data_IF_430818574628
#
_entry.id   IF_430818574628
#
_cell.length_a   1.000
_cell.length_b   1.000
_cell.length_c   1.000
_cell.angle_alpha   90.00
_cell.angle_beta   90.00
_cell.angle_gamma   90.00
#
_symmetry.space_group_name_H-M   'P 1'
#
loop_
_entity.id
_entity.type
_entity.pdbx_description
1 polymer ?
#
# COMPACT_ATOMS: atom_id res chain seq x y z
N UNK A 1 -1.34 -20.51 57.21
CA UNK A 1 -2.00 -18.80 57.56
C UNK A 1 -2.32 -19.05 55.87
N UNK A 2 -3.25 -18.42 55.47
CA UNK A 2 -4.25 -18.48 54.07
C UNK A 2 -4.04 -16.68 54.28
N UNK A 3 -3.39 -16.16 52.95
CA UNK A 3 -3.03 -15.04 52.06
C UNK A 3 -4.78 -14.82 51.79
N UNK A 4 -5.61 -13.88 51.93
CA UNK A 4 -7.02 -13.62 51.53
C UNK A 4 -6.05 -12.46 50.69
N UNK A 5 -6.29 -13.29 49.10
CA UNK A 5 -5.99 -11.91 47.99
C UNK A 5 -7.44 -11.01 47.71
N UNK A 6 -7.36 -9.77 48.52
CA UNK A 6 -7.73 -8.77 48.00
C UNK A 6 -8.27 -8.87 46.50
N UNK A 7 -9.10 -8.96 46.10
CA UNK A 7 -9.38 -8.96 44.43
C UNK A 7 -9.78 -6.95 44.72
N UNK A 8 -8.49 -6.78 43.94
CA UNK A 8 -8.99 -5.34 43.72
C UNK A 8 -10.23 -4.85 42.52
N UNK A 9 -11.22 -4.47 43.01
CA UNK A 9 -12.20 -4.07 41.72
C UNK A 9 -11.05 -3.33 41.21
N UNK A 10 -11.77 -4.07 39.84
CA UNK A 10 -11.59 -2.95 38.12
C UNK A 10 -12.12 -1.89 38.40
N UNK A 11 -11.57 -0.64 38.09
CA UNK A 11 -12.35 0.62 38.12
C UNK A 11 -13.71 0.37 36.77
N UNK A 12 -14.99 0.69 37.76
CA UNK A 12 -15.97 1.02 36.55
C UNK A 12 -15.60 1.97 35.64
N UNK A 13 -15.92 1.84 34.22
CA UNK A 13 -15.69 2.64 33.20
C UNK A 13 -17.13 3.48 33.24
N UNK A 14 -16.69 4.83 33.08
CA UNK A 14 -17.02 5.81 33.58
C UNK A 14 -17.96 6.26 31.62
N UNK A 15 -19.28 6.04 31.01
CA UNK A 15 -19.51 5.88 30.30
C UNK A 15 -19.44 7.26 29.31
N UNK A 16 -18.46 7.72 28.37
CA UNK A 16 -18.24 8.91 27.85
C UNK A 16 -16.86 8.68 27.75
N UNK A 17 -15.76 8.49 28.64
CA UNK A 17 -14.80 8.90 28.10
C UNK A 17 -13.90 7.96 27.14
N UNK A 18 -13.71 8.23 25.96
CA UNK A 18 -13.19 7.08 25.43
C UNK A 18 -11.62 7.56 25.71
N UNK A 19 -11.19 5.75 26.26
CA UNK A 19 -9.33 5.69 26.83
C UNK A 19 -8.64 5.75 25.46
N UNK A 20 -7.27 5.85 26.22
CA UNK A 20 -6.44 6.60 25.05
C UNK A 20 -6.00 5.10 24.37
N UNK A 21 -6.53 4.06 24.66
CA UNK A 21 -6.19 2.74 23.72
C UNK A 21 -7.19 2.43 23.20
N UNK A 22 -8.99 3.07 23.04
CA UNK A 22 -9.77 2.37 22.65
C UNK A 22 -9.66 3.60 21.33
N UNK A 23 -8.90 4.67 20.92
CA UNK A 23 -8.36 6.08 20.18
C UNK A 23 -7.53 4.89 19.39
N UNK A 24 -6.56 4.39 19.91
CA UNK A 24 -5.39 3.41 19.35
C UNK A 24 -5.62 2.86 18.62
N UNK A 25 -6.73 1.77 18.93
CA UNK A 25 -7.57 0.25 18.48
C UNK A 25 -7.97 0.57 17.31
N UNK A 26 -8.96 2.10 16.86
CA UNK A 26 -9.48 2.98 16.04
C UNK A 26 -9.05 3.21 15.32
N UNK A 27 -7.29 4.07 15.79
CA UNK A 27 -6.60 3.85 14.42
C UNK A 27 -5.92 3.07 13.89
N UNK A 28 -5.50 1.53 14.52
CA UNK A 28 -4.78 0.60 13.90
C UNK A 28 -5.88 0.22 13.02
N UNK A 29 -7.28 -0.06 13.10
CA UNK A 29 -8.31 -0.17 12.77
C UNK A 29 -8.55 0.58 11.11
N UNK A 30 -8.90 1.85 11.19
CA UNK A 30 -8.64 2.77 10.22
C UNK A 30 -7.65 2.47 9.42
N UNK A 31 -5.95 2.09 9.89
CA UNK A 31 -4.94 2.09 9.15
C UNK A 31 -5.00 0.54 8.32
N UNK A 32 -5.30 -0.34 9.10
CA UNK A 32 -5.28 -1.84 8.24
C UNK A 32 -6.36 -1.53 6.80
N UNK A 33 -7.57 -0.94 7.26
CA UNK A 33 -8.64 -0.47 6.07
C UNK A 33 -8.11 0.19 4.84
N UNK A 34 -7.45 0.89 5.22
CA UNK A 34 -6.61 2.05 4.42
C UNK A 34 -5.40 1.04 3.70
N UNK A 35 -4.48 0.63 4.49
CA UNK A 35 -3.89 -0.76 3.60
C UNK A 35 -4.35 -1.53 3.07
N UNK A 36 -5.36 -2.10 3.10
CA UNK A 36 -5.93 -3.35 2.36
C UNK A 36 -6.63 -2.64 1.12
N UNK A 37 -7.23 -1.59 1.33
CA UNK A 37 -7.16 -0.52 -0.33
C UNK A 37 -5.98 -0.22 -1.52
N UNK A 38 -4.83 0.07 -0.55
CA UNK A 38 -3.69 0.25 -1.09
C UNK A 38 -3.08 -1.02 -1.49
N UNK A 39 -3.81 -2.05 -1.09
CA UNK A 39 -2.97 -3.26 -1.33
C UNK A 39 -3.92 -4.14 -2.29
N UNK A 40 -4.79 -4.15 -2.23
CA UNK A 40 -6.25 -5.05 -3.09
C UNK A 40 -6.21 -4.28 -4.54
N UNK A 41 -6.39 -2.67 -4.71
CA UNK A 41 -6.29 -2.25 -5.72
C UNK A 41 -5.40 -2.57 -6.67
N UNK A 42 -4.03 -2.04 -6.51
CA UNK A 42 -2.86 -2.92 -7.49
C UNK A 42 -2.38 -4.07 -7.59
N UNK A 43 -3.53 -4.70 -6.56
CA UNK A 43 -3.17 -6.24 -6.80
C UNK A 43 -4.36 -6.74 -7.85
N UNK A 44 -5.42 -6.66 -8.03
CA UNK A 44 -6.18 -6.37 -8.79
C UNK A 44 -5.51 -5.95 -10.39
N UNK A 45 -5.49 -4.95 -10.51
CA UNK A 45 -4.96 -3.92 -11.93
C UNK A 45 -3.68 -5.09 -12.25
N UNK A 46 -3.59 -5.38 -11.59
CA UNK A 46 -1.88 -5.97 -11.68
C UNK A 46 -2.05 -7.67 -12.56
N UNK A 47 -2.94 -8.03 -11.87
CA UNK A 47 -4.15 -9.13 -12.04
C UNK A 47 -4.57 -9.20 -13.65
N UNK A 48 -5.13 -8.26 -13.87
CA UNK A 48 -5.87 -7.90 -14.98
C UNK A 48 -4.71 -7.54 -16.05
N UNK A 49 -3.41 -6.95 -15.76
CA UNK A 49 -2.64 -6.99 -16.98
C UNK A 49 -1.59 -7.97 -16.84
N UNK A 50 -1.40 -9.00 -15.91
CA UNK A 50 -0.35 -10.25 -16.14
C UNK A 50 -1.07 -11.34 -17.10
N UNK A 51 -2.48 -11.47 -16.06
CA UNK A 51 -3.21 -12.49 -16.66
C UNK A 51 -4.60 -12.61 -17.58
N UNK A 52 -4.74 -11.21 -17.91
CA UNK A 52 -6.22 -11.28 -18.63
C UNK A 52 -5.33 -10.63 -19.63
N UNK A 53 -4.22 -10.41 -20.24
CA UNK A 53 -4.29 -9.71 -21.30
C UNK A 53 -4.15 -8.30 -21.49
N UNK A 54 -4.02 -7.32 -19.85
CA UNK A 54 -4.85 -6.22 -20.20
C UNK A 54 -3.57 -5.01 -20.55
N UNK A 55 -3.54 -4.01 -21.23
CA UNK A 55 -2.74 -3.32 -21.70
C UNK A 55 -1.72 -2.72 -20.27
N UNK A 56 0.00 -3.24 -20.80
CA UNK A 56 0.81 -2.65 -19.97
C UNK A 56 0.90 -1.02 -19.77
N UNK A 57 1.10 -0.22 -18.50
CA UNK A 57 1.50 1.16 -18.78
C UNK A 57 3.42 0.92 -18.76
N UNK A 58 3.22 1.92 -20.30
CA UNK A 58 4.57 2.32 -20.43
C UNK A 58 5.12 3.32 -20.55
N UNK A 59 6.22 3.92 -19.80
CA UNK A 59 6.91 4.93 -18.81
C UNK A 59 6.87 5.80 -20.24
N UNK A 60 6.09 7.32 -19.79
CA UNK A 60 6.23 8.02 -20.85
C UNK A 60 7.78 8.80 -20.68
N UNK A 61 8.06 8.94 -19.79
CA UNK A 61 9.47 9.92 -19.26
C UNK A 61 10.10 10.00 -18.03
N UNK A 62 11.14 10.71 -17.83
CA UNK A 62 12.35 10.34 -17.01
C UNK A 62 12.18 11.82 -16.20
N UNK A 63 12.62 11.81 -14.58
CA UNK A 63 12.15 12.61 -14.34
C UNK A 63 13.76 12.96 -14.24
N UNK A 64 14.23 14.15 -13.85
CA UNK A 64 15.67 14.54 -13.93
C UNK A 64 15.79 15.49 -12.11
N UNK A 65 16.44 14.74 -11.15
CA UNK A 65 16.65 15.19 -9.87
C UNK A 65 16.85 16.38 -9.37
N UNK A 66 18.24 16.69 -10.74
CA UNK A 66 19.04 17.99 -10.16
C UNK A 66 18.18 19.32 -10.91
N UNK A 67 16.96 18.97 -11.80
CA UNK A 67 16.49 20.39 -11.80
C UNK A 67 14.98 19.98 -12.05
N UNK A 68 14.01 18.77 -11.39
CA UNK A 68 13.16 18.90 -11.23
C UNK A 68 12.31 18.67 -12.59
N UNK A 69 13.16 18.84 -13.41
CA UNK A 69 12.37 18.39 -15.02
C UNK A 69 11.93 17.31 -15.11
N UNK A 70 10.69 16.91 -16.34
CA UNK A 70 10.62 15.83 -16.53
C UNK A 70 10.70 15.79 -18.16
N UNK A 71 12.11 15.03 -18.71
CA UNK A 71 12.33 14.57 -19.67
C UNK A 71 11.10 13.80 -20.51
N UNK A 72 10.23 13.73 -21.69
CA UNK A 72 9.75 13.04 -22.41
C UNK A 72 10.56 12.36 -23.36
N UNK A 73 9.79 10.87 -23.27
CA UNK A 73 10.23 9.93 -23.84
C UNK A 73 9.78 9.97 -25.58
N UNK A 74 10.46 9.45 -26.58
CA UNK A 74 10.79 9.51 -27.76
C UNK A 74 9.94 7.94 -27.64
N UNK A 75 8.79 7.71 -28.96
CA UNK A 75 8.65 6.35 -29.14
C UNK A 75 9.38 5.21 -29.17
N UNK A 76 10.27 5.65 -29.95
CA UNK A 76 11.50 4.26 -29.95
C UNK A 76 11.91 4.23 -28.66
N UNK A 77 12.44 5.71 -27.94
CA UNK A 77 12.61 5.38 -26.40
C UNK A 77 11.89 4.67 -25.62
N UNK A 78 10.24 4.90 -25.92
CA UNK A 78 9.64 4.21 -24.91
C UNK A 78 9.33 2.70 -24.93
N UNK A 79 9.61 2.13 -26.21
CA UNK A 79 10.03 0.77 -26.41
C UNK A 79 11.12 0.06 -26.07
N UNK A 80 11.87 1.31 -26.27
CA UNK A 80 13.77 0.20 -25.58
C UNK A 80 13.17 -0.04 -24.05
N UNK A 81 12.80 1.43 -23.66
CA UNK A 81 12.92 1.46 -21.51
C UNK A 81 11.77 0.32 -21.33
N UNK A 82 10.64 -0.03 -22.62
CA UNK A 82 9.58 -1.13 -22.01
C UNK A 82 10.26 -2.04 -22.15
N UNK A 83 10.95 -2.76 -23.59
CA UNK A 83 11.81 -4.18 -23.41
C UNK A 83 13.07 -4.19 -22.47
N UNK A 84 13.76 -3.29 -21.90
CA UNK A 84 14.63 -3.50 -21.31
C UNK A 84 14.48 -3.59 -20.05
N UNK A 85 13.11 -2.97 -19.19
CA UNK A 85 12.39 -3.19 -17.93
C UNK A 85 12.62 -4.22 -17.22
N UNK A 86 12.40 -4.52 -15.90
CA UNK A 86 12.35 -5.80 -15.12
C UNK A 86 11.29 -6.69 -15.45
N UNK A 87 10.59 -6.24 -15.56
CA UNK A 87 9.04 -6.29 -15.34
C UNK A 87 8.78 -7.50 -16.67
N UNK A 88 9.19 -6.35 -18.14
CA UNK A 88 9.16 -7.01 -19.29
C UNK A 88 9.83 -8.35 -19.30
N UNK A 89 10.99 -8.40 -18.66
CA UNK A 89 12.11 -9.54 -18.76
C UNK A 89 11.75 -10.62 -17.82
N UNK A 90 11.00 -10.51 -16.70
CA UNK A 90 10.67 -11.52 -16.39
C UNK A 90 9.00 -12.12 -16.56
N UNK A 91 8.15 -11.34 -17.19
CA UNK A 91 6.88 -11.42 -17.40
C UNK A 91 6.67 -11.13 -19.49
N UNK A 92 7.65 -11.59 -20.02
CA UNK A 92 7.88 -11.54 -21.39
C UNK A 92 7.10 -9.86 -21.76
N UNK A 93 7.34 -9.75 -23.47
CA UNK A 93 6.56 -8.39 -24.27
C UNK A 93 5.00 -8.76 -24.14
N UNK A 94 4.61 -9.43 -23.89
CA UNK A 94 3.37 -9.51 -24.12
C UNK A 94 2.20 -8.61 -23.18
#
# INVERSE_FOLDING_TARGET
>A
MRATFLRLNKPKEIPGIVSKEDLKKVRSYQLIVAGLLFTVVPSIELYRRIYLGGERKIQQGQYNPKDGTIRDFTEEEKVEVFKNSWFTKIFGEK
#
